data_IF_336672675094
#
_entry.id   IF_336672675094
#
_cell.length_a   1.000
_cell.length_b   1.000
_cell.length_c   1.000
_cell.angle_alpha   90.00
_cell.angle_beta   90.00
_cell.angle_gamma   90.00
#
_symmetry.space_group_name_H-M   'P 1'
#
loop_
_entity.id
_entity.type
_entity.pdbx_description
1 polymer ?
#
# COMPACT_ATOMS: atom_id res chain seq x y z
N UNK A 1 -38.30 -26.74 -16.49
CA UNK A 1 -37.61 -26.79 -16.23
C UNK A 1 -37.03 -27.89 -17.82
N UNK A 2 -36.01 -27.25 -18.39
CA UNK A 2 -34.76 -27.48 -17.94
C UNK A 2 -34.41 -28.80 -18.22
N UNK A 3 -33.17 -29.14 -19.67
CA UNK A 3 -32.05 -28.11 -20.03
C UNK A 3 -31.89 -28.32 -21.61
N UNK A 4 -31.09 -27.42 -22.62
CA UNK A 4 -29.76 -26.85 -22.72
C UNK A 4 -29.06 -28.19 -23.91
N UNK A 5 -29.08 -28.19 -25.03
CA UNK A 5 -28.75 -28.79 -25.82
C UNK A 5 -27.47 -27.74 -25.99
N UNK A 6 -26.23 -28.37 -26.31
CA UNK A 6 -25.22 -28.36 -27.02
C UNK A 6 -24.61 -27.62 -28.00
N UNK A 7 -23.34 -27.33 -28.18
CA UNK A 7 -22.41 -26.73 -29.26
C UNK A 7 -21.56 -25.29 -28.96
N UNK A 8 -20.52 -25.10 -28.02
CA UNK A 8 -19.34 -25.01 -28.89
C UNK A 8 -18.87 -24.09 -30.03
N UNK A 9 -18.17 -23.66 -30.37
CA UNK A 9 -17.03 -22.80 -31.07
C UNK A 9 -17.08 -21.34 -31.06
N UNK A 10 -15.77 -20.79 -30.57
CA UNK A 10 -15.31 -19.55 -31.19
C UNK A 10 -15.84 -18.12 -30.67
N UNK A 11 -15.12 -17.47 -30.08
CA UNK A 11 -15.13 -16.11 -30.22
C UNK A 11 -13.59 -15.87 -29.58
N UNK A 12 -12.37 -15.57 -30.06
CA UNK A 12 -11.07 -14.82 -29.73
C UNK A 12 -11.38 -13.27 -30.02
N UNK A 13 -10.76 -12.49 -29.58
CA UNK A 13 -10.98 -11.18 -29.51
C UNK A 13 -11.72 -10.21 -28.66
N UNK A 14 -11.38 -9.15 -27.86
CA UNK A 14 -12.22 -7.95 -27.65
C UNK A 14 -12.36 -8.51 -25.97
N UNK A 15 -11.32 -7.87 -25.02
CA UNK A 15 -11.83 -7.31 -23.62
C UNK A 15 -10.75 -5.86 -23.99
N UNK A 16 -11.40 -5.23 -25.08
CA UNK A 16 -11.28 -3.08 -24.86
C UNK A 16 -12.34 -3.23 -24.38
N UNK A 17 -12.91 -2.00 -23.64
CA UNK A 17 -14.22 -1.60 -23.21
C UNK A 17 -15.10 -2.24 -22.21
N UNK A 18 -14.07 -2.06 -20.67
CA UNK A 18 -14.94 -2.24 -19.56
C UNK A 18 -14.24 -0.57 -19.66
N UNK A 19 -14.91 0.46 -19.01
CA UNK A 19 -14.34 1.75 -18.73
C UNK A 19 -15.01 3.10 -19.04
N UNK A 20 -16.51 2.50 -19.14
CA UNK A 20 -17.56 3.55 -20.03
C UNK A 20 -18.58 3.98 -18.77
N UNK A 21 -18.52 3.67 -17.67
CA UNK A 21 -19.85 4.12 -16.76
C UNK A 21 -19.03 4.42 -15.16
N UNK A 22 -18.14 4.95 -15.06
CA UNK A 22 -17.99 5.56 -13.69
C UNK A 22 -17.68 7.05 -13.92
N UNK A 23 -18.22 7.76 -12.55
CA UNK A 23 -18.20 9.30 -13.08
C UNK A 23 -16.59 9.58 -12.58
N UNK A 24 -16.52 10.73 -13.08
CA UNK A 24 -14.54 11.14 -13.13
C UNK A 24 -14.46 11.33 -11.74
N UNK A 25 -14.16 10.61 -11.01
CA UNK A 25 -13.39 10.68 -9.59
C UNK A 25 -11.97 10.87 -9.52
N UNK A 26 -11.70 12.10 -9.32
CA UNK A 26 -10.50 13.26 -10.05
C UNK A 26 -9.71 12.67 -9.39
N UNK A 27 -8.16 11.17 -9.85
CA UNK A 27 -7.45 11.21 -8.99
C UNK A 27 -6.44 11.38 -10.63
N UNK A 28 -6.71 11.63 -11.41
CA UNK A 28 -5.73 12.20 -12.51
C UNK A 28 -4.81 13.54 -11.81
N UNK A 29 -3.80 13.58 -10.98
CA UNK A 29 -3.49 14.56 -10.45
C UNK A 29 -2.02 14.36 -11.28
N UNK A 30 -1.91 15.50 -12.07
CA UNK A 30 -0.33 15.55 -12.42
C UNK A 30 0.72 15.36 -11.44
N UNK A 31 1.52 13.97 -11.40
CA UNK A 31 2.78 14.14 -10.69
C UNK A 31 3.45 15.31 -10.87
N UNK A 32 3.26 15.95 -10.16
CA UNK A 32 4.17 16.95 -9.18
C UNK A 32 5.50 16.03 -8.69
N UNK A 33 6.91 15.91 -9.45
CA UNK A 33 7.68 15.60 -8.71
C UNK A 33 8.20 16.60 -7.58
N UNK A 34 8.17 17.78 -7.09
CA UNK A 34 8.44 18.35 -6.15
C UNK A 34 7.62 18.03 -5.29
N UNK A 35 6.29 18.10 -5.52
CA UNK A 35 5.07 18.14 -4.51
C UNK A 35 5.21 16.18 -4.02
N UNK A 36 5.23 15.99 -4.45
CA UNK A 36 5.73 13.89 -3.96
C UNK A 36 7.11 14.35 -3.24
N UNK A 37 8.55 14.82 -3.53
CA UNK A 37 9.10 14.82 -2.50
C UNK A 37 9.19 15.14 -1.55
N UNK A 38 8.69 16.18 -1.63
CA UNK A 38 7.73 17.03 -0.17
C UNK A 38 7.29 16.11 0.93
N UNK A 39 6.52 15.22 0.13
CA UNK A 39 5.74 14.51 0.86
C UNK A 39 6.36 12.99 1.66
N UNK A 40 7.63 13.13 0.91
CA UNK A 40 8.22 12.17 1.26
C UNK A 40 9.08 12.38 2.17
N UNK A 41 9.21 13.87 2.29
CA UNK A 41 9.99 14.42 3.30
C UNK A 41 9.51 14.34 4.87
N UNK A 42 8.26 14.89 5.00
CA UNK A 42 7.35 15.17 5.58
C UNK A 42 7.01 13.79 6.58
N UNK A 43 6.86 12.96 5.04
CA UNK A 43 6.56 11.12 5.98
C UNK A 43 8.16 10.82 6.68
N UNK A 44 9.14 11.44 6.24
CA UNK A 44 10.72 10.68 7.08
C UNK A 44 11.13 11.70 8.13
N UNK A 45 9.99 12.36 8.37
CA UNK A 45 10.50 13.31 9.11
C UNK A 45 9.38 12.99 10.46
N UNK A 46 8.13 12.71 9.87
CA UNK A 46 7.21 12.16 11.00
C UNK A 46 7.62 10.89 11.24
N UNK A 47 8.35 10.18 10.35
CA UNK A 47 9.18 9.02 11.15
C UNK A 47 9.97 8.34 12.42
N UNK A 48 10.83 9.81 12.12
CA UNK A 48 12.21 10.52 12.21
C UNK A 48 12.09 10.60 13.86
N UNK A 49 10.70 11.56 13.90
CA UNK A 49 9.99 11.79 15.75
C UNK A 49 9.46 10.46 16.11
N UNK A 50 8.93 9.68 15.51
CA UNK A 50 7.98 8.65 15.96
C UNK A 50 9.25 7.28 16.48
N UNK A 51 10.44 6.61 15.72
CA UNK A 51 11.30 5.90 15.66
C UNK A 51 12.07 6.34 14.63
N UNK A 52 13.68 6.58 14.84
CA UNK A 52 14.70 7.53 13.92
C UNK A 52 15.17 6.00 13.42
N UNK A 53 15.22 4.49 13.91
CA UNK A 53 15.53 3.36 13.51
C UNK A 53 14.56 3.13 12.46
N UNK A 54 13.74 2.88 12.57
CA UNK A 54 12.10 3.21 11.72
C UNK A 54 12.43 4.35 10.01
N UNK A 55 12.98 5.38 10.62
CA UNK A 55 13.03 6.26 9.50
C UNK A 55 14.77 6.26 8.64
N UNK A 56 15.14 5.72 9.40
CA UNK A 56 16.63 5.16 8.67
C UNK A 56 16.22 4.37 7.72
N UNK A 57 15.75 2.64 8.06
CA UNK A 57 15.12 1.83 7.40
C UNK A 57 14.44 2.27 6.25
N UNK A 58 13.58 3.13 6.35
CA UNK A 58 12.17 3.24 5.19
C UNK A 58 13.30 3.94 4.07
N UNK A 59 14.34 5.13 4.25
CA UNK A 59 14.79 5.52 3.58
C UNK A 59 15.72 4.55 2.98
N UNK A 60 16.41 3.98 3.30
CA UNK A 60 17.26 2.69 2.77
C UNK A 60 16.34 1.83 1.72
N UNK A 61 15.29 1.34 2.36
CA UNK A 61 13.97 0.45 1.55
C UNK A 61 13.50 1.91 0.37
N UNK A 62 13.04 2.59 0.48
CA UNK A 62 12.64 3.53 -0.27
C UNK A 62 13.72 3.74 -1.69
N UNK A 63 14.93 4.19 -1.02
CA UNK A 63 16.11 3.87 -2.35
C UNK A 63 16.40 2.93 -2.90
N UNK A 64 16.61 1.77 -2.38
CA UNK A 64 16.31 0.38 -2.71
C UNK A 64 15.55 0.14 -4.07
N UNK A 65 14.52 0.75 -3.81
CA UNK A 65 12.83 0.49 -4.25
C UNK A 65 13.72 1.92 -5.74
N UNK A 66 13.75 2.94 -5.95
CA UNK A 66 14.41 4.12 -6.52
C UNK A 66 14.99 3.44 -7.38
N UNK A 67 16.00 2.75 -6.82
CA UNK A 67 17.29 2.08 -8.08
C UNK A 67 16.73 0.96 -8.58
N UNK A 68 15.74 0.09 -8.18
CA UNK A 68 15.36 -0.88 -8.76
C UNK A 68 14.67 -0.46 -9.76
N UNK A 69 13.69 0.61 -9.86
CA UNK A 69 13.20 1.50 -10.61
C UNK A 69 13.93 2.02 -11.77
N UNK A 70 15.25 2.28 -11.51
CA UNK A 70 16.15 3.18 -12.53
C UNK A 70 16.57 1.85 -13.60
N UNK A 71 16.73 0.75 -12.71
CA UNK A 71 17.60 -0.38 -13.84
C UNK A 71 16.42 -0.93 -14.58
N UNK A 72 15.28 -1.06 -14.02
CA UNK A 72 14.10 -1.43 -14.87
C UNK A 72 14.23 -0.55 -15.98
N UNK A 73 13.74 0.63 -15.85
CA UNK A 73 13.38 1.12 -17.04
C UNK A 73 14.76 1.14 -18.17
N UNK A 74 15.69 0.88 -17.72
CA UNK A 74 16.79 1.14 -18.40
C UNK A 74 16.84 -0.36 -19.19
N UNK A 75 16.56 -1.32 -18.65
CA UNK A 75 16.67 -2.50 -19.51
C UNK A 75 15.18 -3.34 -20.38
N UNK A 76 14.44 -2.07 -19.65
CA UNK A 76 12.70 -2.14 -20.86
C UNK A 76 13.21 -1.46 -21.62
N UNK A 77 14.13 -0.50 -21.94
CA UNK A 77 14.57 0.99 -23.12
C UNK A 77 15.56 -0.21 -23.79
N UNK A 78 16.56 -1.32 -23.60
CA UNK A 78 17.20 -1.64 -23.81
C UNK A 78 16.90 -2.77 -24.66
N UNK A 79 16.20 -3.55 -24.56
CA UNK A 79 14.91 -4.51 -24.67
C UNK A 79 13.93 -4.26 -25.45
N UNK A 80 13.03 -3.01 -25.32
CA UNK A 80 12.45 -2.49 -26.72
C UNK A 80 13.32 -1.80 -27.68
N UNK A 81 14.59 -1.43 -27.25
CA UNK A 81 15.17 -1.48 -28.96
C UNK A 81 15.68 -2.37 -29.44
N UNK A 82 15.99 -3.72 -29.11
CA UNK A 82 17.09 -4.79 -29.13
C UNK A 82 16.05 -5.06 -30.58
N UNK A 83 16.76 -5.44 -31.58
CA UNK A 83 16.21 -6.46 -33.22
C UNK A 83 15.67 -7.73 -32.78
N UNK A 84 14.59 -8.25 -33.28
CA UNK A 84 14.17 -9.23 -32.83
C UNK A 84 15.63 -10.77 -32.21
N UNK A 85 16.27 -11.12 -33.08
CA UNK A 85 17.44 -11.77 -32.44
C UNK A 85 18.20 -11.23 -31.62
N UNK A 86 18.32 -10.16 -31.04
CA UNK A 86 18.75 -9.55 -29.71
C UNK A 86 17.74 -9.93 -28.58
N UNK A 87 16.74 -9.62 -28.87
CA UNK A 87 15.03 -9.78 -27.95
C UNK A 87 15.21 -11.00 -26.78
N UNK A 88 16.36 -12.26 -27.30
CA UNK A 88 15.50 -13.59 -26.27
C UNK A 88 16.98 -13.63 -25.62
N UNK A 89 17.89 -12.81 -25.71
CA UNK A 89 19.35 -12.89 -25.02
C UNK A 89 18.86 -12.06 -23.75
N UNK A 90 18.13 -10.66 -24.09
CA UNK A 90 17.93 -9.66 -23.05
C UNK A 90 16.71 -9.82 -22.18
N UNK A 91 15.83 -10.92 -22.32
CA UNK A 91 14.89 -11.64 -22.09
C UNK A 91 15.26 -11.85 -20.08
N UNK A 92 16.57 -12.62 -20.26
CA UNK A 92 16.53 -12.53 -18.60
C UNK A 92 16.99 -11.49 -17.87
N UNK A 93 17.41 -10.98 -18.45
CA UNK A 93 17.89 -9.63 -17.68
C UNK A 93 16.60 -9.24 -17.86
N UNK A 94 15.99 -8.78 -18.63
CA UNK A 94 14.00 -7.93 -18.33
C UNK A 94 13.64 -8.89 -16.81
N UNK A 95 13.67 -10.23 -17.12
CA UNK A 95 12.84 -10.86 -15.97
C UNK A 95 13.22 -10.38 -14.63
N UNK A 96 15.07 -10.50 -14.37
CA UNK A 96 15.58 -10.21 -12.90
C UNK A 96 15.06 -9.19 -12.56
N UNK A 97 15.70 -7.88 -13.44
CA UNK A 97 14.79 -6.79 -13.08
C UNK A 97 13.27 -6.20 -13.00
N UNK A 98 12.70 -7.18 -13.64
CA UNK A 98 11.32 -7.26 -12.90
C UNK A 98 11.01 -7.68 -11.53
N UNK A 99 11.72 -8.93 -11.09
CA UNK A 99 12.10 -9.21 -10.26
C UNK A 99 12.49 -8.65 -9.17
N UNK A 100 13.29 -7.74 -8.72
CA UNK A 100 13.94 -7.04 -8.19
C UNK A 100 13.35 -5.73 -7.77
N UNK A 101 12.62 -5.44 -8.86
CA UNK A 101 11.58 -3.88 -8.89
C UNK A 101 10.64 -4.91 -7.77
N UNK A 102 9.98 -5.50 -7.84
CA UNK A 102 8.95 -6.35 -7.06
C UNK A 102 9.28 -6.75 -5.38
N UNK A 103 10.66 -6.98 -5.52
CA UNK A 103 11.17 -7.59 -4.12
C UNK A 103 11.33 -6.48 -3.23
N UNK A 104 11.83 -5.52 -4.08
CA UNK A 104 12.21 -4.00 -3.15
C UNK A 104 11.05 -3.23 -2.92
N UNK A 105 9.65 -2.95 -4.33
CA UNK A 105 8.56 -2.65 -3.64
C UNK A 105 7.93 -3.15 -2.92
N UNK A 106 7.77 -4.72 -2.75
CA UNK A 106 7.29 -5.59 -1.66
C UNK A 106 7.66 -5.45 -0.23
N UNK A 107 9.25 -5.12 -0.38
CA UNK A 107 10.15 -4.96 1.22
C UNK A 107 9.32 -3.31 1.66
N UNK A 108 9.26 -2.25 1.02
CA UNK A 108 8.77 -1.28 1.33
C UNK A 108 7.22 -1.62 1.83
N UNK A 109 6.50 -2.27 0.93
CA UNK A 109 4.92 -2.28 1.64
C UNK A 109 4.96 -3.14 3.02
N UNK A 110 6.08 -4.22 3.23
CA UNK A 110 5.81 -5.24 4.13
C UNK A 110 6.19 -4.45 5.41
N UNK A 111 7.23 -3.16 5.25
CA UNK A 111 7.56 -2.12 6.65
C UNK A 111 6.48 -1.41 6.75
N UNK A 112 5.82 -0.64 5.91
CA UNK A 112 4.24 0.30 6.28
C UNK A 112 3.79 -0.46 6.94
N UNK A 113 3.33 -2.12 6.57
CA UNK A 113 2.23 -3.22 7.67
C UNK A 113 2.63 -2.95 8.01
N UNK A 114 3.87 -3.87 8.53
CA UNK A 114 4.62 -3.44 10.43
C UNK A 114 3.84 -2.53 11.20
N UNK A 115 4.60 -0.95 10.57
CA UNK A 115 4.43 -0.15 11.15
C UNK A 115 2.82 -0.07 11.84
N UNK A 116 1.68 -0.09 10.88
CA UNK A 116 1.17 0.19 11.12
C UNK A 116 -0.01 -0.68 11.51
N UNK A 117 0.55 -1.80 11.90
CA UNK A 117 -0.17 -2.98 12.60
C UNK A 117 0.64 -2.49 14.00
N UNK A 118 1.38 -2.21 14.13
CA UNK A 118 1.97 -1.49 15.70
C UNK A 118 1.17 -0.54 16.21
N UNK A 119 0.62 0.04 14.90
CA UNK A 119 0.09 1.88 15.38
C UNK A 119 -1.26 1.16 15.84
N UNK A 120 -2.07 0.18 15.12
CA UNK A 120 -3.22 -0.32 15.38
C UNK A 120 -3.48 -1.00 16.82
N UNK A 121 -2.58 -1.63 17.02
CA UNK A 121 -2.30 -2.46 18.47
C UNK A 121 -2.64 -1.17 19.74
N UNK A 122 -1.45 -0.50 19.48
CA UNK A 122 -1.15 0.98 20.50
C UNK A 122 -2.40 1.71 20.82
N UNK A 123 -3.71 1.61 19.49
CA UNK A 123 -4.58 2.14 19.34
C UNK A 123 -5.39 1.44 20.48
N UNK A 124 -5.92 0.40 20.22
CA UNK A 124 -6.94 -0.90 20.33
C UNK A 124 -6.39 -0.53 22.48
N UNK A 125 -5.36 -1.05 22.45
CA UNK A 125 -5.03 -0.81 23.66
C UNK A 125 -5.42 0.51 24.97
N UNK A 126 -5.62 2.08 23.64
CA UNK A 126 -5.83 2.87 24.22
C UNK A 126 -7.12 3.02 24.63
N UNK A 127 -7.80 2.54 23.49
CA UNK A 127 -9.21 1.86 23.76
C UNK A 127 -9.81 1.63 24.77
N UNK A 128 -9.00 0.72 24.90
CA UNK A 128 -9.80 -0.50 26.04
C UNK A 128 -9.33 0.17 27.57
N UNK A 129 -8.10 1.12 27.67
CA UNK A 129 -7.99 1.63 28.83
C UNK A 129 -9.23 3.20 28.60
N UNK A 130 -9.57 3.61 28.35
CA UNK A 130 -10.69 4.61 28.11
C UNK A 130 -11.99 3.72 28.17
N UNK A 131 -12.20 2.74 27.86
CA UNK A 131 -13.52 2.17 27.92
C UNK A 131 -13.48 1.88 29.61
N UNK A 132 -12.25 1.26 30.05
CA UNK A 132 -12.48 0.80 31.16
C UNK A 132 -12.34 2.04 32.22
N UNK A 133 -12.00 2.99 31.82
CA UNK A 133 -12.13 4.59 32.66
C UNK A 133 -14.02 4.89 32.90
N UNK A 134 -14.57 4.90 31.48
CA UNK A 134 -15.77 4.78 31.40
C UNK A 134 -16.70 4.03 32.06
N UNK A 135 -16.96 3.06 31.92
CA UNK A 135 -17.16 1.78 33.25
C UNK A 135 -17.27 2.39 34.62
N UNK A 136 -16.10 2.77 34.67
CA UNK A 136 -15.61 2.84 36.48
C UNK A 136 -16.47 4.66 36.71
N UNK A 137 -16.37 5.61 35.75
CA UNK A 137 -16.98 6.43 36.21
C UNK A 137 -18.95 5.97 36.45
N UNK A 138 -19.41 5.34 35.53
CA UNK A 138 -20.61 4.88 35.47
C UNK A 138 -21.05 4.29 36.57
N UNK A 139 -20.15 2.97 37.46
CA UNK A 139 -20.84 2.34 38.91
C UNK A 139 -20.27 3.38 39.74
N UNK A 140 -19.58 4.95 39.39
CA UNK A 140 -19.21 5.67 40.77
C UNK A 140 -20.09 6.59 40.54
N UNK A 141 -20.47 6.80 39.19
CA UNK A 141 -21.96 7.60 39.64
C UNK A 141 -23.10 7.13 39.88
N UNK A 142 -23.37 5.80 39.67
CA UNK A 142 -24.92 5.21 40.60
C UNK A 142 -24.31 4.85 41.76
N UNK A 143 -23.54 4.85 42.63
CA UNK A 143 -22.77 5.10 43.67
C UNK A 143 -23.40 6.32 44.43
N UNK A 144 -22.54 7.37 44.07
CA UNK A 144 -23.38 8.16 44.52
C UNK A 144 -24.87 8.89 44.14
N UNK A 145 -25.03 8.53 43.10
CA UNK A 145 -26.63 8.74 43.00
C UNK A 145 -27.21 7.84 43.87
N UNK A 146 -27.35 6.79 44.50
CA UNK A 146 -27.55 5.54 45.75
C UNK A 146 -27.32 6.73 46.83
N UNK A 147 -26.33 7.10 46.76
CA UNK A 147 -26.13 7.98 48.19
C UNK A 147 -26.86 9.05 48.74
N UNK A 148 -27.08 9.81 47.26
CA UNK A 148 -27.75 10.94 47.57
C UNK A 148 -29.02 10.59 47.69
N UNK A 149 -29.86 9.39 47.39
CA UNK A 149 -31.17 9.28 47.59
C UNK A 149 -31.61 8.43 49.29
N UNK A 150 -30.18 8.40 49.71
CA UNK A 150 -30.33 7.61 50.70
C UNK A 150 -30.33 6.40 50.69
N UNK A 151 -30.44 5.66 50.16
CA UNK A 151 -30.36 4.06 49.48
C UNK A 151 -29.33 3.74 50.31
#
# INVERSE_FOLDING_TARGET
MTARESRAMRVGAALVAVLATSPPLAFAQERNPAADDERDRAFVEALRREDPGDAARYTELRDARRNAIAELQKVQARYGAAGPELRPLLLPQLKEAQRRYAESSLAVLDFLDARDRRALARYEDEIGRIKALLDEHVRTRTDLEKLRRGE
#
